data_IF_148041099413
#
_entry.id   IF_148041099413
#
_cell.length_a   1.000
_cell.length_b   1.000
_cell.length_c   1.000
_cell.angle_alpha   90.00
_cell.angle_beta   90.00
_cell.angle_gamma   90.00
#
_symmetry.space_group_name_H-M   'P 1'
#
loop_
_entity.id
_entity.type
_entity.pdbx_description
1 polymer ?
#
# COMPACT_ATOMS: atom_id res chain seq x y z
N UNK A 1 -23.66 -15.06 -32.56
CA UNK A 1 -21.70 -15.44 -32.76
C UNK A 1 -21.17 -14.60 -32.27
N UNK A 2 -21.30 -13.68 -32.15
CA UNK A 2 -20.09 -12.53 -31.52
C UNK A 2 -20.55 -12.60 -30.29
N UNK A 3 -21.49 -12.43 -29.45
CA UNK A 3 -21.87 -12.50 -27.98
C UNK A 3 -21.46 -13.72 -27.70
N UNK A 4 -21.39 -14.97 -28.07
CA UNK A 4 -21.19 -16.54 -27.38
C UNK A 4 -19.46 -16.15 -27.53
N UNK A 5 -19.06 -15.64 -28.16
CA UNK A 5 -17.10 -15.30 -28.29
C UNK A 5 -16.91 -14.23 -27.47
N UNK A 6 -17.49 -13.61 -26.80
CA UNK A 6 -17.55 -12.40 -25.48
C UNK A 6 -17.30 -13.21 -24.34
N UNK A 7 -18.70 -14.40 -24.06
CA UNK A 7 -18.65 -14.70 -23.23
C UNK A 7 -17.70 -15.51 -22.52
N UNK A 8 -17.13 -16.53 -24.22
CA UNK A 8 -16.12 -17.32 -23.87
C UNK A 8 -14.35 -16.69 -23.23
N UNK A 9 -14.73 -15.31 -23.86
CA UNK A 9 -13.14 -14.39 -23.47
C UNK A 9 -13.40 -13.60 -22.22
N UNK A 10 -14.45 -13.71 -21.68
CA UNK A 10 -14.28 -13.22 -20.59
C UNK A 10 -14.73 -14.44 -19.57
N UNK A 11 -14.63 -15.89 -19.62
CA UNK A 11 -14.37 -16.43 -19.18
C UNK A 11 -13.36 -17.15 -19.11
N UNK A 12 -12.42 -16.88 -20.05
CA UNK A 12 -10.63 -17.44 -19.88
C UNK A 12 -10.17 -17.35 -18.69
N UNK A 13 -10.37 -16.02 -18.00
CA UNK A 13 -9.32 -15.89 -16.75
C UNK A 13 -10.02 -16.87 -15.53
N UNK A 14 -10.86 -17.05 -15.93
CA UNK A 14 -11.74 -18.28 -14.50
C UNK A 14 -10.98 -19.88 -15.08
N UNK A 15 -10.32 -20.63 -15.87
CA UNK A 15 -9.80 -21.76 -16.24
C UNK A 15 -8.24 -21.53 -15.69
N UNK A 16 -7.77 -20.51 -15.95
CA UNK A 16 -5.88 -20.66 -15.11
C UNK A 16 -6.22 -21.15 -13.46
N UNK A 17 -5.56 -22.32 -12.78
CA UNK A 17 -5.73 -21.96 -11.76
C UNK A 17 -4.20 -21.66 -11.11
N UNK A 18 -5.34 -20.46 -10.62
CA UNK A 18 -4.51 -19.21 -10.09
C UNK A 18 -3.60 -20.39 -8.49
N UNK A 19 -2.23 -21.07 -8.64
CA UNK A 19 -1.60 -21.04 -7.24
C UNK A 19 -1.76 -20.07 -6.65
N UNK A 20 -2.88 -20.48 -5.32
CA UNK A 20 -2.64 -19.64 -4.21
C UNK A 20 -1.24 -20.32 -3.36
N UNK A 21 -0.38 -18.74 -3.46
CA UNK A 21 0.70 -18.86 -2.79
C UNK A 21 0.66 -19.56 -1.42
N UNK A 22 0.34 -20.80 -0.96
CA UNK A 22 0.61 -21.28 -0.23
C UNK A 22 1.90 -21.58 0.41
N UNK A 23 1.91 -20.63 1.82
CA UNK A 23 3.08 -20.45 2.48
C UNK A 23 3.77 -22.11 2.99
N UNK A 24 5.23 -22.34 2.47
CA UNK A 24 5.84 -23.38 2.93
C UNK A 24 5.62 -24.08 4.24
N UNK A 25 5.77 -25.07 4.48
CA UNK A 25 5.37 -25.25 5.78
C UNK A 25 6.66 -24.99 6.83
N UNK A 26 6.34 -24.11 7.68
CA UNK A 26 7.57 -23.68 8.59
C UNK A 26 7.71 -22.44 8.95
N UNK A 27 7.01 -21.98 7.54
CA UNK A 27 7.19 -20.25 7.89
C UNK A 27 6.52 -19.08 8.40
N UNK A 28 5.36 -20.10 9.34
CA UNK A 28 4.49 -18.98 10.03
C UNK A 28 5.34 -18.89 10.43
N UNK A 29 6.21 -18.34 11.44
CA UNK A 29 6.83 -16.95 12.55
C UNK A 29 7.25 -15.69 11.38
N UNK A 30 7.60 -16.23 10.30
CA UNK A 30 7.80 -15.16 9.34
C UNK A 30 6.62 -14.53 8.02
N UNK A 31 5.30 -15.02 8.46
CA UNK A 31 4.22 -14.08 8.18
C UNK A 31 3.76 -13.98 9.30
N UNK A 32 4.00 -14.23 10.65
CA UNK A 32 3.62 -13.34 12.16
C UNK A 32 4.70 -11.89 11.96
N UNK A 33 5.82 -12.21 11.43
CA UNK A 33 6.99 -10.75 12.20
C UNK A 33 6.11 -10.14 10.24
N UNK A 34 6.10 -10.35 9.55
CA UNK A 34 5.86 -9.20 8.44
C UNK A 34 4.31 -8.73 8.89
N UNK A 35 3.40 -9.66 9.33
CA UNK A 35 2.27 -9.05 9.59
C UNK A 35 2.75 -7.96 10.54
N UNK A 36 2.99 -7.52 11.54
CA UNK A 36 3.50 -7.08 12.70
C UNK A 36 4.46 -5.77 12.30
N UNK A 37 5.10 -5.77 11.23
CA UNK A 37 6.05 -4.75 10.45
C UNK A 37 4.81 -4.17 9.63
N UNK A 38 4.12 -4.75 8.57
CA UNK A 38 3.04 -4.11 7.78
C UNK A 38 2.21 -3.05 8.89
N UNK A 39 1.40 -3.63 9.75
CA UNK A 39 1.33 -2.82 11.18
C UNK A 39 2.03 -1.50 11.46
N UNK A 40 3.05 -1.58 11.67
CA UNK A 40 4.05 -1.15 12.02
C UNK A 40 4.37 0.41 11.37
N UNK A 41 4.51 -0.35 9.67
CA UNK A 41 4.87 0.48 8.90
C UNK A 41 3.54 1.59 8.49
N UNK A 42 2.17 1.03 8.19
CA UNK A 42 1.14 1.73 8.08
C UNK A 42 1.23 2.52 9.46
N UNK A 43 1.06 2.37 10.36
CA UNK A 43 1.18 3.64 11.68
C UNK A 43 2.14 4.70 11.49
N UNK A 44 3.34 4.39 11.17
CA UNK A 44 4.68 5.32 11.60
C UNK A 44 4.19 6.09 10.15
N UNK A 45 3.57 5.81 8.98
CA UNK A 45 3.73 6.66 7.96
C UNK A 45 2.68 7.50 8.00
N UNK A 46 1.37 7.14 8.76
CA UNK A 46 0.42 7.87 9.08
C UNK A 46 0.59 9.15 10.16
N UNK A 47 1.47 8.96 11.31
CA UNK A 47 1.91 9.63 12.04
C UNK A 47 2.84 10.92 11.55
N UNK A 48 3.72 10.13 10.56
CA UNK A 48 4.62 11.65 9.48
C UNK A 48 3.72 11.94 8.75
N UNK A 49 2.37 11.22 8.00
CA UNK A 49 1.88 12.54 6.80
C UNK A 49 1.02 13.57 8.27
N UNK A 50 0.25 13.16 9.20
CA UNK A 50 -0.38 14.04 9.95
C UNK A 50 0.34 15.01 10.50
N UNK A 51 1.98 14.55 11.39
CA UNK A 51 2.73 15.72 11.63
C UNK A 51 3.10 16.86 10.86
N UNK A 52 3.29 16.28 9.57
CA UNK A 52 3.90 17.12 7.93
C UNK A 52 2.11 17.97 8.22
N UNK A 53 0.81 17.43 7.45
CA UNK A 53 -0.22 18.47 7.39
C UNK A 53 -0.03 19.15 8.61
N UNK A 54 -0.54 18.95 9.59
CA UNK A 54 -0.01 19.73 11.10
C UNK A 54 0.59 21.33 10.80
N UNK A 55 1.43 20.65 10.79
CA UNK A 55 2.81 22.07 10.43
C UNK A 55 2.60 22.70 9.45
N UNK A 56 1.80 22.16 8.17
CA UNK A 56 1.74 23.22 7.05
C UNK A 56 0.79 23.96 7.60
N UNK A 57 -0.74 23.44 8.10
CA UNK A 57 -2.05 24.63 8.76
C UNK A 57 -1.54 25.49 9.37
N UNK A 58 -0.28 24.93 10.34
CA UNK A 58 -0.23 25.53 11.40
C UNK A 58 1.19 26.96 10.86
N UNK A 59 1.93 26.89 9.67
CA UNK A 59 2.38 27.73 8.83
C UNK A 59 1.60 28.50 7.71
N UNK A 60 0.62 27.85 7.42
CA UNK A 60 -0.58 29.11 6.45
C UNK A 60 -1.08 30.12 7.31
N UNK A 61 -1.52 30.13 8.58
CA UNK A 61 -1.53 31.12 9.18
C UNK A 61 -0.17 32.47 9.48
N UNK A 62 1.23 31.70 8.85
CA UNK A 62 1.89 32.89 9.39
C UNK A 62 2.69 33.18 7.72
N UNK A 63 1.94 32.62 6.93
CA UNK A 63 2.22 33.09 5.38
C UNK A 63 3.93 32.63 5.05
N UNK A 64 3.92 31.28 5.83
CA UNK A 64 5.20 30.62 5.76
C UNK A 64 5.09 29.28 4.91
N UNK A 65 3.94 29.14 4.56
CA UNK A 65 3.00 27.96 3.55
C UNK A 65 4.31 27.35 2.99
N UNK A 66 5.13 27.88 1.85
CA UNK A 66 6.24 26.77 1.30
C UNK A 66 7.39 26.48 1.95
N UNK A 67 7.10 26.30 3.26
CA UNK A 67 8.32 26.13 3.79
C UNK A 67 7.84 24.96 4.39
N UNK A 68 6.91 24.63 4.61
CA UNK A 68 5.86 23.32 5.21
C UNK A 68 5.71 22.46 3.89
N UNK A 69 5.55 22.34 3.02
CA UNK A 69 5.13 21.68 1.73
C UNK A 69 6.34 20.82 1.67
N UNK A 70 7.28 21.23 1.51
CA UNK A 70 8.42 20.02 1.22
C UNK A 70 8.54 19.18 2.49
N UNK A 71 7.88 19.29 3.61
CA UNK A 71 7.53 18.17 4.20
C UNK A 71 6.56 17.29 4.46
N UNK A 72 5.45 18.05 3.75
CA UNK A 72 4.28 17.08 3.45
C UNK A 72 4.40 16.30 2.48
N UNK A 73 5.26 16.74 1.47
CA UNK A 73 5.28 16.04 -0.19
C UNK A 73 6.17 14.86 0.20
N UNK A 74 7.40 15.11 0.83
CA UNK A 74 8.09 14.03 1.98
C UNK A 74 7.20 13.05 2.11
N UNK A 75 6.31 13.30 2.61
CA UNK A 75 5.68 12.38 3.63
C UNK A 75 4.47 11.80 2.89
N UNK A 76 3.82 12.27 1.39
CA UNK A 76 2.75 11.46 1.18
C UNK A 76 3.69 10.58 0.20
N UNK A 77 5.00 11.05 -0.48
CA UNK A 77 6.04 10.46 -1.36
C UNK A 77 5.99 8.95 -0.04
N UNK A 78 6.45 8.77 1.28
CA UNK A 78 6.68 7.83 1.68
C UNK A 78 5.80 7.19 2.12
N UNK A 79 4.14 7.76 2.15
CA UNK A 79 2.81 6.29 2.25
C UNK A 79 2.26 6.14 0.77
N UNK A 80 2.81 6.33 -0.12
CA UNK A 80 2.95 5.56 -1.21
C UNK A 80 3.61 4.32 -1.22
N UNK A 81 4.96 4.54 -0.72
CA UNK A 81 5.66 3.87 -0.75
C UNK A 81 6.12 2.25 0.09
N UNK A 82 5.04 2.68 1.27
CA UNK A 82 4.29 2.00 2.07
C UNK A 82 3.00 1.51 1.44
N UNK A 83 1.95 1.55 0.66
CA UNK A 83 1.12 1.08 0.35
C UNK A 83 1.40 0.00 -1.12
N UNK A 84 2.76 0.64 -2.25
CA UNK A 84 3.12 -0.09 -2.33
C UNK A 84 4.17 -1.02 -2.49
N UNK A 85 4.49 -1.14 -0.58
CA UNK A 85 4.97 -2.72 -0.34
C UNK A 85 4.21 -3.63 0.53
N UNK A 86 2.99 -2.85 0.61
CA UNK A 86 1.96 -3.60 1.19
C UNK A 86 1.64 -4.76 -0.43
N UNK A 87 1.17 -4.03 -1.58
CA UNK A 87 0.59 -4.98 -2.42
C UNK A 87 1.67 -5.70 -3.13
N UNK A 88 3.17 -5.86 -2.98
CA UNK A 88 4.49 -6.56 -2.77
C UNK A 88 4.03 -7.98 -2.08
N UNK A 89 4.04 -7.39 -0.68
CA UNK A 89 3.66 -8.23 0.35
C UNK A 89 2.76 -9.35 0.17
N UNK A 90 1.17 -8.77 -0.22
CA UNK A 90 0.15 -9.85 -0.28
C UNK A 90 0.24 -10.75 -1.71
N UNK A 91 1.42 -10.83 -2.76
CA UNK A 91 1.93 -11.61 -3.35
C UNK A 91 2.05 -12.53 -3.00
N UNK A 92 3.02 -12.71 -1.74
CA UNK A 92 4.15 -13.89 -1.26
C UNK A 92 3.18 -14.56 -0.17
N UNK A 93 1.88 -14.20 0.20
CA UNK A 93 0.91 -14.69 0.80
C UNK A 93 -0.50 -15.09 0.67
#
# INVERSE_FOLDING_TARGET
>A
MILETLNTLMAVPAVIPDPTPVQPPGMEPVSLLVNWVSWAAIVISVIGFLASAGYLAISSFQGREIQGVKGLAIAIIACVLVAAAGTIIQVFI
#
